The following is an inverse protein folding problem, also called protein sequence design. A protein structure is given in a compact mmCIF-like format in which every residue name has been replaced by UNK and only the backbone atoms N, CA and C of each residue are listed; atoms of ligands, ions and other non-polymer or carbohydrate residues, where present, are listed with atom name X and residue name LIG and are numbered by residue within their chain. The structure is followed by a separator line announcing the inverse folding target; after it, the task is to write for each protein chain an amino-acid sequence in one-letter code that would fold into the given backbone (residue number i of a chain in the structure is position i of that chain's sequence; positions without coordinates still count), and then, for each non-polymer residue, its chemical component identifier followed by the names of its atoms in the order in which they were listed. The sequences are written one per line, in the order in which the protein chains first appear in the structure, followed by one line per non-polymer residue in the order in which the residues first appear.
data_IF_010626965329
#
_entry.id   IF_010626965329
#
_cell.length_a   1.000
_cell.length_b   1.000
_cell.length_c   1.000
_cell.angle_alpha   90.00
_cell.angle_beta   90.00
_cell.angle_gamma   90.00
#
_symmetry.space_group_name_H-M   'P 1'
#
loop_
_entity.id
_entity.type
_entity.pdbx_description
1 polymer ?
#
# COMPACT_ATOMS: atom_id res chain seq x y z
N UNK A 1 -29.17 3.27 -31.57
CA UNK A 1 -29.24 2.54 -30.29
C UNK A 1 -27.45 2.52 -29.46
N UNK A 2 -27.13 3.55 -29.86
CA UNK A 2 -25.76 4.01 -28.77
C UNK A 2 -26.23 4.85 -28.00
N UNK A 3 -27.11 4.63 -27.15
CA UNK A 3 -27.43 5.97 -25.65
C UNK A 3 -27.37 5.14 -24.00
N UNK A 4 -27.03 3.72 -24.84
CA UNK A 4 -27.52 2.81 -23.64
C UNK A 4 -26.56 2.68 -22.27
N UNK A 5 -25.71 3.23 -22.49
CA UNK A 5 -24.64 3.12 -21.24
C UNK A 5 -23.48 3.89 -20.91
N UNK A 6 -24.28 5.01 -20.44
CA UNK A 6 -23.52 5.97 -19.26
C UNK A 6 -23.63 5.42 -18.25
N UNK A 7 -22.65 4.51 -18.04
CA UNK A 7 -23.03 3.63 -16.76
C UNK A 7 -22.73 4.59 -15.75
N UNK A 8 -23.46 4.83 -14.65
CA UNK A 8 -23.77 5.73 -13.23
C UNK A 8 -22.78 5.53 -12.71
N UNK A 9 -21.91 5.74 -12.69
CA UNK A 9 -20.48 5.69 -11.50
C UNK A 9 -20.70 6.21 -10.51
N UNK A 10 -21.28 5.51 -9.64
CA UNK A 10 -21.46 6.18 -8.31
C UNK A 10 -20.24 5.75 -7.22
N UNK A 11 -20.29 6.14 -5.82
CA UNK A 11 -19.67 5.45 -4.63
C UNK A 11 -19.83 3.70 -4.82
N UNK A 12 -20.74 3.10 -5.12
CA UNK A 12 -21.22 2.06 -5.06
C UNK A 12 -20.50 1.47 -6.28
N UNK A 13 -20.94 1.80 -7.63
CA UNK A 13 -20.93 1.36 -8.21
C UNK A 13 -19.34 1.09 -9.55
N UNK A 14 -18.58 1.91 -8.73
CA UNK A 14 -17.36 2.29 -9.34
C UNK A 14 -16.44 0.85 -8.99
N UNK A 15 -16.54 0.60 -8.34
CA UNK A 15 -15.48 -0.72 -7.61
C UNK A 15 -15.81 -1.85 -8.74
N UNK A 16 -17.45 -2.05 -8.54
CA UNK A 16 -17.53 -3.28 -9.85
C UNK A 16 -17.37 -2.96 -10.95
N UNK A 17 -17.49 -1.80 -11.31
CA UNK A 17 -17.10 -1.12 -13.02
C UNK A 17 -15.63 -1.39 -12.80
N UNK A 18 -14.85 -1.14 -12.08
CA UNK A 18 -12.96 -1.56 -12.10
C UNK A 18 -12.49 -3.20 -12.15
N UNK A 19 -13.48 -3.62 -11.13
CA UNK A 19 -13.39 -5.31 -11.12
C UNK A 19 -13.56 -5.66 -12.12
N UNK A 20 -14.69 -5.80 -13.07
CA UNK A 20 -15.35 -5.94 -14.25
C UNK A 20 -14.02 -5.50 -15.84
N UNK A 21 -13.56 -4.62 -15.57
CA UNK A 21 -12.13 -4.22 -16.04
C UNK A 21 -11.12 -5.39 -16.32
N UNK A 22 -10.81 -5.94 -15.07
CA UNK A 22 -9.80 -6.57 -14.88
C UNK A 22 -9.92 -8.33 -15.00
N UNK A 23 -11.48 -8.72 -15.28
CA UNK A 23 -11.98 -9.91 -15.30
C UNK A 23 -11.11 -10.46 -16.44
N UNK A 24 -10.78 -9.90 -17.49
CA UNK A 24 -9.92 -10.31 -18.82
C UNK A 24 -8.27 -10.71 -18.41
N UNK A 25 -8.05 -10.07 -17.60
CA UNK A 25 -6.67 -10.60 -17.22
C UNK A 25 -5.86 -11.84 -17.38
N UNK A 26 -5.33 -12.59 -18.31
CA UNK A 26 -4.46 -13.57 -18.46
C UNK A 26 -4.04 -14.61 -17.28
N UNK A 27 -3.43 -14.08 -16.10
CA UNK A 27 -3.44 -14.76 -15.18
C UNK A 27 -4.22 -14.75 -13.94
N UNK A 28 -4.54 -15.86 -14.02
CA UNK A 28 -5.56 -15.92 -12.63
C UNK A 28 -5.61 -15.58 -11.27
N UNK A 29 -3.96 -16.21 -10.99
CA UNK A 29 -3.63 -15.12 -9.66
C UNK A 29 -3.55 -13.94 -9.93
N UNK A 30 -2.78 -13.39 -10.83
CA UNK A 30 -2.71 -11.74 -10.52
C UNK A 30 -4.05 -10.99 -10.87
N UNK A 31 -5.06 -11.06 -11.68
CA UNK A 31 -6.58 -11.46 -11.57
C UNK A 31 -7.12 -10.98 -9.79
N UNK A 32 -6.95 -12.15 -9.62
CA UNK A 32 -7.00 -12.20 -7.42
C UNK A 32 -6.52 -10.86 -6.80
N UNK A 33 -5.16 -11.17 -7.14
CA UNK A 33 -4.95 -10.14 -6.69
C UNK A 33 -5.25 -8.91 -6.81
N UNK A 34 -5.23 -8.71 -8.12
CA UNK A 34 -5.72 -7.05 -8.28
C UNK A 34 -6.85 -7.12 -8.13
N UNK A 35 -8.46 -7.93 -7.82
CA UNK A 35 -9.33 -7.42 -7.43
C UNK A 35 -9.36 -7.18 -5.62
N UNK A 36 -8.72 -8.25 -5.27
CA UNK A 36 -8.43 -7.75 -3.62
C UNK A 36 -8.25 -6.73 -3.32
N UNK A 37 -6.87 -6.18 -4.05
CA UNK A 37 -6.46 -4.59 -3.87
C UNK A 37 -7.50 -3.78 -4.22
N UNK A 38 -8.16 -3.28 -5.28
CA UNK A 38 -9.31 -2.90 -5.67
C UNK A 38 -10.49 -2.74 -4.51
N UNK A 39 -10.76 -3.92 -4.02
CA UNK A 39 -11.95 -3.80 -3.20
C UNK A 39 -11.36 -3.42 -1.85
N UNK A 40 -10.25 -3.72 -1.00
CA UNK A 40 -9.73 -2.85 -0.30
C UNK A 40 -9.23 -1.59 -0.27
N UNK A 41 -8.63 -1.27 -0.92
CA UNK A 41 -8.15 0.22 -1.12
C UNK A 41 -9.56 1.42 -1.46
N UNK A 42 -10.87 0.30 -2.66
CA UNK A 42 -12.38 1.27 -2.14
C UNK A 42 -12.72 1.57 -0.95
N UNK A 43 -12.58 0.33 0.11
CA UNK A 43 -13.16 0.10 0.94
C UNK A 43 -12.95 1.01 1.72
N UNK A 44 -11.05 1.26 2.06
CA UNK A 44 -10.63 2.34 2.90
C UNK A 44 -11.29 4.10 2.64
N UNK A 45 -11.12 4.08 1.19
CA UNK A 45 -11.11 5.60 0.75
C UNK A 45 -12.87 5.66 0.82
N UNK A 46 -14.17 4.72 0.99
CA UNK A 46 -15.57 5.05 1.71
C UNK A 46 -15.27 4.89 3.10
N UNK A 47 -14.26 4.39 3.79
CA UNK A 47 -14.26 4.62 4.93
C UNK A 47 -13.79 5.82 5.60
N UNK A 48 -12.74 6.03 4.91
CA UNK A 48 -12.25 7.49 5.79
C UNK A 48 -12.59 8.21 4.73
N UNK A 49 -13.52 8.54 3.71
CA UNK A 49 -14.07 10.11 2.95
C UNK A 49 -13.22 11.28 2.79
N UNK A 50 -12.16 10.72 2.14
CA UNK A 50 -10.90 11.61 2.08
C UNK A 50 -11.36 13.32 1.27
N UNK A 51 -11.17 13.78 1.82
CA UNK A 51 -10.92 15.21 1.10
C UNK A 51 -10.26 15.40 0.20
N UNK A 52 -10.11 15.88 -0.94
CA UNK A 52 -9.32 16.66 -2.00
C UNK A 52 -8.05 16.90 -1.88
N UNK A 53 -7.88 17.49 -0.66
CA UNK A 53 -6.55 17.66 -0.33
C UNK A 53 -5.97 16.72 0.20
N UNK A 54 -6.68 15.85 0.90
CA UNK A 54 -5.86 14.65 1.79
C UNK A 54 -5.77 13.50 0.01
N UNK A 55 -6.10 13.90 -0.56
CA UNK A 55 -6.09 12.68 -1.77
C UNK A 55 -4.99 13.22 -2.83
N UNK A 56 -4.67 14.72 -2.64
CA UNK A 56 -3.52 15.19 -3.18
C UNK A 56 -2.38 15.16 -2.67
N UNK A 57 -2.21 15.19 -0.83
CA UNK A 57 -1.39 15.36 -0.07
C UNK A 57 -1.10 13.74 -0.12
N UNK A 58 -1.70 12.27 -0.46
CA UNK A 58 -1.52 11.24 -0.50
C UNK A 58 -0.75 10.72 -1.65
N UNK A 59 -1.21 11.45 -3.06
CA UNK A 59 -0.58 11.12 -4.12
C UNK A 59 1.31 11.79 -3.88
N UNK A 60 0.99 12.84 -3.79
CA UNK A 60 2.47 13.75 -3.30
C UNK A 60 3.54 12.86 -2.57
N UNK A 61 3.26 12.16 -1.53
CA UNK A 61 3.86 11.75 -0.72
C UNK A 61 3.99 10.33 -1.64
N UNK A 62 3.35 9.75 -2.28
CA UNK A 62 3.56 8.23 -3.08
C UNK A 62 4.57 9.04 -4.15
N UNK A 63 4.33 10.00 -5.12
CA UNK A 63 5.33 10.35 -6.40
C UNK A 63 6.73 10.94 -5.24
N UNK A 64 7.13 11.37 -4.03
CA UNK A 64 7.84 11.45 -3.48
C UNK A 64 8.74 10.28 -2.74
N UNK A 65 7.84 9.33 -2.74
CA UNK A 65 8.62 8.17 -2.26
C UNK A 65 8.89 7.65 -3.56
N UNK A 66 8.60 7.34 -4.97
CA UNK A 66 8.31 7.11 -5.97
C UNK A 66 10.38 7.71 -6.62
N UNK A 67 10.60 9.37 -6.29
CA UNK A 67 11.44 9.91 -6.97
C UNK A 67 12.80 9.93 -6.27
N UNK A 68 12.52 9.04 -4.93
CA UNK A 68 13.44 8.87 -3.88
C UNK A 68 14.25 7.21 -4.12
N UNK A 69 13.55 6.53 -5.20
CA UNK A 69 14.11 5.29 -5.70
C UNK A 69 15.11 5.90 -6.69
N UNK A 70 16.06 4.94 -6.72
CA UNK A 70 17.46 4.80 -7.84
C UNK A 70 17.79 3.07 -8.15
N UNK A 71 18.66 2.86 -8.73
CA UNK A 71 19.49 1.90 -9.18
C UNK A 71 19.65 0.98 -7.85
N UNK A 72 19.71 1.68 -7.26
CA UNK A 72 20.65 0.96 -5.79
C UNK A 72 19.38 1.30 -4.64
N UNK A 73 18.46 1.92 -4.71
CA UNK A 73 17.73 1.94 -3.38
C UNK A 73 16.38 2.04 -4.01
N UNK A 74 15.37 1.08 -3.03
CA UNK A 74 13.84 0.98 -3.38
C UNK A 74 13.00 1.43 -1.79
N UNK A 75 12.67 2.47 -2.25
CA UNK A 75 11.80 3.24 -0.87
C UNK A 75 10.53 2.61 -0.91
N UNK A 76 10.10 1.59 -2.13
CA UNK A 76 8.58 1.20 -1.40
C UNK A 76 9.07 -0.19 -0.41
N UNK A 77 9.98 -0.65 -0.28
CA UNK A 77 10.50 -1.45 0.35
C UNK A 77 10.06 -0.94 2.50
N UNK A 78 10.88 -0.20 2.04
CA UNK A 78 11.40 0.93 3.50
C UNK A 78 9.41 1.03 4.11
N UNK A 79 8.76 1.86 3.15
CA UNK A 79 7.55 2.20 3.32
C UNK A 79 6.70 1.01 3.45
N UNK A 80 7.18 -0.52 2.95
CA UNK A 80 6.54 -1.52 3.48
C UNK A 80 6.61 -2.02 4.76
N UNK A 81 7.93 -1.94 5.39
CA UNK A 81 8.37 -2.28 6.28
C UNK A 81 8.13 -1.57 7.44
N UNK A 82 7.51 0.40 6.96
CA UNK A 82 7.22 0.92 8.04
C UNK A 82 5.55 0.61 8.24
N UNK A 83 5.13 0.12 7.08
CA UNK A 83 3.66 -0.46 7.73
C UNK A 83 2.97 -1.88 7.83
N UNK A 84 4.06 -2.38 8.24
CA UNK A 84 4.11 -3.86 8.62
C UNK A 84 3.79 -4.99 7.58
N UNK A 85 3.97 -4.59 6.28
CA UNK A 85 2.90 -5.46 5.17
C UNK A 85 4.47 -6.36 4.62
N UNK A 86 5.45 -6.13 5.16
CA UNK A 86 6.79 -6.96 4.54
C UNK A 86 6.40 -8.06 6.01
N UNK A 87 6.25 -7.75 7.07
CA UNK A 87 6.14 -8.28 8.22
C UNK A 87 5.33 -9.28 7.72
N UNK A 88 4.13 -9.11 7.93
CA UNK A 88 2.45 -9.78 7.30
C UNK A 88 2.91 -10.87 6.08
N UNK A 89 3.48 -10.35 4.92
CA UNK A 89 3.98 -11.21 4.12
C UNK A 89 4.71 -12.11 4.62
N UNK A 90 5.93 -11.91 5.41
CA UNK A 90 6.67 -13.23 6.35
C UNK A 90 6.16 -14.12 6.65
N UNK A 91 5.25 -13.70 7.58
CA UNK A 91 4.14 -14.45 8.43
C UNK A 91 3.21 -15.73 7.61
N UNK A 92 3.03 -14.99 6.74
CA UNK A 92 1.65 -15.61 5.54
C UNK A 92 2.85 -16.88 5.65
N UNK A 93 3.45 -16.58 4.98
CA UNK A 93 4.71 -17.57 3.87
C UNK A 93 5.46 -18.54 4.81
N UNK A 94 5.79 -18.20 6.02
CA UNK A 94 6.78 -18.55 6.93
C UNK A 94 5.83 -19.24 8.37
N UNK A 95 5.00 -19.79 8.26
CA UNK A 95 4.28 -20.27 9.85
C UNK A 95 5.35 -20.73 10.27
N UNK A 96 5.26 -20.45 11.97
CA UNK A 96 5.89 -21.55 12.46
C UNK A 96 5.27 -22.21 13.64
N UNK A 97 6.04 -23.65 13.62
CA UNK A 97 5.62 -24.89 13.98
C UNK A 97 4.51 -24.76 15.47
N UNK A 98 3.33 -24.80 16.04
CA UNK A 98 2.66 -24.90 17.42
C UNK A 98 4.32 -24.76 18.35
N UNK A 99 4.66 -24.22 19.08
CA UNK A 99 5.46 -24.46 19.93
C UNK A 99 6.56 -23.71 20.42
N UNK A 100 7.28 -22.77 18.88
CA UNK A 100 8.18 -22.02 19.11
C UNK A 100 7.94 -20.22 19.68
N UNK A 101 8.31 -20.86 21.20
CA UNK A 101 8.24 -19.45 22.27
C UNK A 101 8.75 -18.44 21.88
N UNK A 102 8.72 -17.48 20.97
CA UNK A 102 9.16 -16.34 21.26
C UNK A 102 8.35 -15.17 19.82
N UNK A 103 7.16 -14.75 19.50
CA UNK A 103 6.41 -14.56 18.89
C UNK A 103 6.60 -13.16 17.79
N UNK A 104 7.34 -12.26 18.65
CA UNK A 104 7.41 -10.85 18.41
C UNK A 104 9.12 -10.45 18.74
N UNK A 105 9.53 -10.59 19.60
CA UNK A 105 11.11 -10.53 19.65
C UNK A 105 11.66 -11.09 18.92
N UNK A 106 12.14 -11.64 17.69
CA UNK A 106 12.72 -12.75 17.16
C UNK A 106 12.51 -11.98 15.60
N UNK A 107 11.60 -11.41 15.39
CA UNK A 107 11.42 -10.58 14.20
C UNK A 107 11.31 -9.76 14.01
N UNK A 108 10.88 -8.50 15.54
CA UNK A 108 11.81 -7.07 15.33
C UNK A 108 13.35 -7.16 16.10
N UNK A 109 13.77 -7.94 16.39
CA UNK A 109 15.51 -7.87 16.34
C UNK A 109 16.42 -7.92 15.36
N UNK A 110 15.13 -8.78 14.10
CA UNK A 110 16.38 -8.45 12.72
C UNK A 110 16.17 -7.20 12.14
N UNK A 111 15.39 -6.06 12.82
CA UNK A 111 14.99 -4.74 11.59
C UNK A 111 14.69 -3.84 12.61
N UNK A 112 16.04 -2.57 12.59
CA UNK A 112 15.57 -1.76 13.20
C UNK A 112 15.13 -0.68 12.44
N UNK A 113 14.44 0.29 13.15
CA UNK A 113 13.71 1.54 12.47
C UNK A 113 11.81 1.06 11.86
N UNK A 114 11.15 2.50 12.07
CA UNK A 114 10.65 3.58 12.96
C UNK A 114 9.44 4.05 12.15
N UNK A 115 8.59 4.61 13.05
CA UNK A 115 7.21 5.14 12.67
C UNK A 115 7.59 6.57 12.71
N UNK A 116 6.90 7.14 10.89
CA UNK A 116 7.36 8.47 10.27
C UNK A 116 7.39 9.22 11.09
N UNK A 117 8.50 10.42 11.12
CA UNK A 117 8.18 12.23 11.42
C UNK A 117 9.30 13.07 10.78
N UNK A 118 8.99 13.93 10.01
CA UNK A 118 10.27 14.70 9.57
C UNK A 118 10.95 16.08 10.66
N UNK A 119 11.77 16.13 10.75
CA UNK A 119 12.34 17.43 11.93
C UNK A 119 13.88 18.03 11.24
N UNK A 120 14.03 18.95 10.45
CA UNK A 120 14.71 19.61 10.03
C UNK A 120 16.26 19.65 9.95
N UNK A 121 15.99 20.44 8.81
CA UNK A 121 17.55 20.83 8.31
C UNK A 121 18.40 21.62 9.28
N UNK A 122 19.18 21.73 9.87
CA UNK A 122 19.60 23.06 10.59
C UNK A 122 21.31 23.10 10.35
N UNK A 123 22.20 23.90 9.62
CA UNK A 123 23.40 23.92 9.74
C UNK A 123 23.99 24.71 11.56
N UNK A 124 24.75 24.19 11.40
CA UNK A 124 26.24 24.40 12.39
C UNK A 124 27.63 23.81 11.88
N UNK A 125 28.21 24.10 10.99
CA UNK A 125 29.53 25.12 11.24
C UNK A 125 30.13 24.76 12.38
N UNK A 126 31.88 24.42 12.22
CA UNK A 126 33.05 24.69 12.33
C UNK A 126 32.98 25.12 14.59
N UNK A 127 33.63 23.87 14.77
CA UNK A 127 35.22 24.21 15.40
C UNK A 127 35.66 23.02 15.88
#
# INVERSE_FOLDING_TARGET
MFGALVRNFNEDTITNAVIERIKGAADPRIKQVSEALVRHLHAFVREVHPTQKEWEYGIDFLTRTGHMCDDKRQEFIPLSDTLSVSMLVDTINHPVPEGAAAKLGWIIERRRFVVVGPQTTGAESSR
#
